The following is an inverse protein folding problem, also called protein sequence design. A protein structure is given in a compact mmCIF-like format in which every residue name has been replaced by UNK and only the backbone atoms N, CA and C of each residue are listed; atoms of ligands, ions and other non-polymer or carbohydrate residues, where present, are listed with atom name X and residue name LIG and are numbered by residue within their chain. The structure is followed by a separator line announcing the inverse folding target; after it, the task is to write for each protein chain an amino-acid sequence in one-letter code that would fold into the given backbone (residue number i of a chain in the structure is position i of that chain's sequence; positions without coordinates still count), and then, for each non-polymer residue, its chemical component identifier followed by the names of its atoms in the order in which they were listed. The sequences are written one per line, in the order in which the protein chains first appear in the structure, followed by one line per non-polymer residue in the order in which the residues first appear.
data_IF_160051307810
#
_entry.id   IF_160051307810
#
_cell.length_a   1.000
_cell.length_b   1.000
_cell.length_c   1.000
_cell.angle_alpha   90.00
_cell.angle_beta   90.00
_cell.angle_gamma   90.00
#
_symmetry.space_group_name_H-M   'P 1'
#
loop_
_entity.id
_entity.type
_entity.pdbx_description
1 polymer ?
#
# COMPACT_ATOMS: atom_id res chain seq x y z
N UNK A 1 -10.85 -19.35 11.99
CA UNK A 1 -9.42 -18.30 11.59
C UNK A 1 -8.35 -18.36 12.21
N UNK A 2 -7.08 -18.46 11.35
CA UNK A 2 -5.61 -18.94 12.21
C UNK A 2 -4.93 -17.31 12.07
N UNK A 3 -5.56 -16.19 12.53
CA UNK A 3 -4.40 -15.07 12.40
C UNK A 3 -2.89 -14.92 13.17
N UNK A 4 -2.28 -15.46 12.27
CA UNK A 4 -0.90 -15.64 12.10
C UNK A 4 -0.56 -13.75 11.77
N UNK A 5 0.61 -13.35 12.38
CA UNK A 5 1.32 -12.34 12.30
C UNK A 5 1.94 -11.87 10.52
N UNK A 6 2.24 -12.91 10.25
CA UNK A 6 2.51 -13.68 8.84
C UNK A 6 0.76 -13.43 8.22
N UNK A 7 -0.09 -13.69 8.26
CA UNK A 7 -1.09 -14.07 7.23
C UNK A 7 -1.81 -12.37 7.56
N UNK A 8 -2.05 -11.86 8.48
CA UNK A 8 -2.30 -10.13 8.37
C UNK A 8 -1.51 -9.38 7.79
N UNK A 9 0.17 -9.38 8.26
CA UNK A 9 1.37 -8.59 7.00
C UNK A 9 0.54 -9.07 5.47
N UNK A 10 0.21 -10.35 5.18
CA UNK A 10 0.17 -10.96 3.35
C UNK A 10 -1.48 -9.82 3.41
N UNK A 11 -2.22 -10.14 3.75
CA UNK A 11 -3.31 -9.10 4.22
C UNK A 11 -3.13 -7.90 3.75
N UNK A 12 -2.44 -7.14 4.34
CA UNK A 12 -1.82 -5.49 4.20
C UNK A 12 -1.22 -5.27 3.08
N UNK A 13 -0.29 -6.03 2.95
CA UNK A 13 0.38 -6.01 1.50
C UNK A 13 -0.70 -6.26 0.12
N UNK A 14 -1.59 -7.01 0.40
CA UNK A 14 -2.38 -7.20 -0.82
C UNK A 14 -3.63 -5.97 -1.10
N UNK A 15 -3.99 -5.51 0.46
CA UNK A 15 -4.45 -4.14 0.47
C UNK A 15 -3.87 -2.98 0.26
N UNK A 16 -2.28 -2.92 0.28
CA UNK A 16 -2.13 -1.90 -0.05
C UNK A 16 -1.45 -2.12 -1.86
N UNK A 17 -1.18 -2.78 -1.83
CA UNK A 17 -1.36 -3.09 -3.71
C UNK A 17 -2.22 -2.93 -4.71
N UNK A 18 -3.39 -3.63 -3.64
CA UNK A 18 -5.07 -3.03 -4.27
C UNK A 18 -4.86 -1.45 -4.56
N UNK A 19 -5.21 -0.55 -3.35
CA UNK A 19 -4.92 0.73 -3.26
C UNK A 19 -4.05 1.25 -4.32
N UNK A 20 -2.89 0.69 -4.25
CA UNK A 20 -1.84 1.83 -5.14
C UNK A 20 -1.64 1.36 -6.63
N UNK A 21 -2.42 0.02 -6.94
CA UNK A 21 -3.11 -0.20 -8.15
C UNK A 21 -3.99 1.06 -8.90
N UNK A 22 -5.16 0.87 -8.37
CA UNK A 22 -6.48 1.83 -8.53
C UNK A 22 -6.23 3.24 -8.24
N UNK A 23 -4.67 3.76 -7.26
CA UNK A 23 -4.65 4.96 -7.52
C UNK A 23 -3.58 5.64 -9.01
N UNK A 24 -2.68 4.92 -9.26
CA UNK A 24 -2.12 4.65 -10.03
C UNK A 24 -3.01 4.67 -11.43
N UNK A 25 -3.92 3.48 -11.73
CA UNK A 25 -5.01 3.69 -12.86
C UNK A 25 -5.35 4.91 -13.06
N UNK A 26 -5.94 5.82 -11.57
CA UNK A 26 -6.72 7.29 -11.54
C UNK A 26 -5.62 8.43 -11.92
N UNK A 27 -4.33 8.18 -11.48
CA UNK A 27 -3.17 9.18 -11.71
C UNK A 27 -3.39 8.97 -13.39
N UNK A 28 -3.31 7.73 -13.94
CA UNK A 28 -3.26 7.46 -15.91
C UNK A 28 -4.46 7.63 -16.09
N UNK A 29 -5.33 7.75 -15.88
CA UNK A 29 -6.56 8.41 -16.45
C UNK A 29 -7.24 10.17 -16.27
N UNK A 30 -6.24 10.83 -14.71
CA UNK A 30 -6.01 12.03 -15.07
C UNK A 30 -5.53 12.57 -16.42
N UNK A 31 -6.29 13.87 -16.71
CA UNK A 31 -6.37 14.01 -18.03
C UNK A 31 -5.29 15.05 -18.16
N UNK A 32 -4.15 14.12 -18.65
CA UNK A 32 -2.56 14.20 -19.20
C UNK A 32 -2.79 13.66 -20.78
N UNK A 33 -3.73 12.64 -20.82
CA UNK A 33 -4.06 11.48 -21.99
C UNK A 33 -5.54 11.95 -22.73
N UNK A 34 -6.15 13.05 -22.26
CA UNK A 34 -7.37 13.36 -23.32
C UNK A 34 -7.23 14.64 -23.70
N UNK A 35 -7.19 14.37 -24.62
CA UNK A 35 -7.94 15.52 -26.07
C UNK A 35 -8.63 15.99 -26.16
N UNK A 36 -10.05 15.60 -25.39
CA UNK A 36 -11.34 16.28 -25.58
C UNK A 36 -11.68 17.45 -25.37
N UNK A 37 -11.70 18.27 -26.55
CA UNK A 37 -12.37 19.89 -26.72
C UNK A 37 -13.18 20.30 -25.72
N UNK A 38 -12.67 20.95 -24.74
CA UNK A 38 -13.98 21.56 -24.06
C UNK A 38 -14.12 21.08 -22.54
N UNK A 39 -13.48 21.31 -22.01
CA UNK A 39 -13.84 21.55 -20.41
C UNK A 39 -12.51 21.80 -19.39
N UNK A 40 -13.08 23.00 -19.04
CA UNK A 40 -11.90 23.70 -18.54
C UNK A 40 -12.19 23.34 -16.99
N UNK A 41 -11.80 22.09 -16.33
CA UNK A 41 -11.55 22.32 -14.50
C UNK A 41 -10.11 21.35 -14.68
N UNK A 42 -9.23 21.19 -14.85
CA UNK A 42 -8.34 20.69 -13.91
C UNK A 42 -7.74 21.41 -12.87
N UNK A 43 -8.17 20.99 -11.23
CA UNK A 43 -7.66 21.23 -10.56
C UNK A 43 -6.40 20.43 -10.04
N UNK A 44 -5.21 20.90 -9.69
CA UNK A 44 -4.02 20.16 -9.43
C UNK A 44 -4.88 19.58 -8.09
N UNK A 45 -5.27 19.32 -7.48
CA UNK A 45 -5.93 19.28 -6.34
C UNK A 45 -6.19 17.88 -6.39
N UNK A 46 -6.42 17.27 -7.49
CA UNK A 46 -7.36 16.10 -7.22
C UNK A 46 -6.00 14.92 -7.95
N UNK A 47 -4.46 15.25 -7.89
CA UNK A 47 -3.62 14.49 -8.05
C UNK A 47 -3.41 14.47 -6.63
N UNK A 48 -3.71 15.09 -5.61
CA UNK A 48 -3.25 15.27 -3.93
C UNK A 48 -4.18 13.94 -3.62
N UNK A 49 -5.33 13.27 -4.11
CA UNK A 49 -5.84 12.01 -3.32
C UNK A 49 -5.30 10.97 -4.03
N UNK A 50 -4.82 10.37 -5.03
CA UNK A 50 -4.14 9.68 -5.60
C UNK A 50 -2.52 9.41 -5.08
N UNK A 51 -2.21 10.61 -4.83
CA UNK A 51 -0.63 10.57 -4.07
C UNK A 51 -0.72 10.49 -2.91
N UNK A 52 -1.63 11.18 -2.00
CA UNK A 52 -2.07 10.71 -0.33
C UNK A 52 -2.25 8.91 -0.51
N UNK A 53 -3.30 8.99 -1.39
CA UNK A 53 -3.70 7.15 -1.15
C UNK A 53 -2.34 6.58 -1.35
N UNK A 54 -1.32 6.36 -2.16
CA UNK A 54 -0.03 6.06 -2.41
C UNK A 54 0.75 6.31 -1.15
N UNK A 55 0.84 6.97 -0.99
CA UNK A 55 1.62 7.47 0.32
C UNK A 55 1.21 6.45 1.75
N UNK A 56 -0.19 5.97 2.04
CA UNK A 56 -1.13 5.71 2.80
C UNK A 56 -0.28 4.34 2.54
N UNK A 57 -0.52 3.67 1.54
CA UNK A 57 0.07 2.59 0.83
C UNK A 57 1.01 1.99 1.23
N UNK A 58 2.18 2.72 1.02
CA UNK A 58 3.81 2.46 1.53
C UNK A 58 3.93 2.26 2.85
N UNK A 59 3.05 3.36 3.87
CA UNK A 59 2.96 3.28 5.15
C UNK A 59 2.56 2.17 5.75
N UNK A 60 1.35 1.67 5.10
CA UNK A 60 0.82 0.12 5.21
C UNK A 60 1.52 -0.94 4.98
N UNK A 61 2.06 -0.88 3.62
CA UNK A 61 3.33 -1.95 3.43
C UNK A 61 4.45 -1.84 4.11
N UNK A 62 4.73 -0.97 4.85
CA UNK A 62 5.96 -0.44 5.46
C UNK A 62 6.15 -1.46 7.14
N UNK A 63 4.73 -1.18 7.61
CA UNK A 63 4.00 -1.68 8.75
C UNK A 63 4.09 -3.26 8.84
N UNK A 64 3.73 -3.78 7.73
CA UNK A 64 3.56 -4.98 7.35
C UNK A 64 4.72 -5.99 7.20
N UNK A 65 5.76 -5.07 6.74
CA UNK A 65 7.00 -5.57 6.65
C UNK A 65 7.59 -5.44 8.12
N UNK A 66 7.37 -4.81 9.16
CA UNK A 66 7.85 -4.46 10.26
C UNK A 66 7.08 -5.42 11.03
N UNK A 67 5.77 -5.91 10.75
CA UNK A 67 5.33 -7.03 11.92
C UNK A 67 5.63 -8.17 10.92
N UNK A 68 6.62 -8.46 9.72
CA UNK A 68 6.72 -9.89 8.82
C UNK A 68 8.45 -9.64 9.97
N UNK A 69 9.17 -8.72 10.11
CA UNK A 69 10.51 -8.75 10.67
C UNK A 69 10.29 -9.52 12.45
N UNK A 70 9.35 -8.91 12.96
CA UNK A 70 9.58 -8.94 14.47
C UNK A 70 8.66 -10.48 14.47
N UNK A 71 8.08 -10.78 13.92
CA UNK A 71 7.60 -12.18 14.22
C UNK A 71 9.20 -13.22 13.80
N UNK A 72 9.50 -13.20 12.56
CA UNK A 72 10.83 -13.89 12.45
C UNK A 72 11.85 -13.80 13.50
N UNK A 73 12.23 -12.16 13.86
CA UNK A 73 12.55 -11.88 15.36
C UNK A 73 12.74 -12.73 16.58
N UNK A 74 11.21 -12.92 16.56
CA UNK A 74 10.38 -13.91 17.67
C UNK A 74 10.59 -15.24 17.57
N UNK A 75 10.50 -15.72 16.27
CA UNK A 75 10.87 -17.23 16.20
C UNK A 75 12.40 -17.26 16.49
N UNK A 76 13.15 -16.41 15.71
CA UNK A 76 14.42 -16.63 16.08
C UNK A 76 14.89 -16.50 17.45
N UNK A 77 14.60 -15.86 18.30
CA UNK A 77 15.03 -16.14 20.04
C UNK A 77 14.35 -16.92 20.72
N UNK A 78 13.00 -17.63 20.04
CA UNK A 78 12.37 -18.72 20.69
C UNK A 78 13.32 -19.93 20.79
N UNK A 79 13.83 -19.96 19.24
CA UNK A 79 14.79 -20.98 18.70
C UNK A 79 16.23 -20.63 19.80
N UNK A 80 17.03 -19.71 20.05
CA UNK A 80 18.41 -19.55 20.46
C UNK A 80 17.60 -19.89 22.00
N UNK A 81 16.55 -19.56 22.65
CA UNK A 81 16.44 -20.00 24.13
C UNK A 81 16.71 -21.82 24.02
N UNK A 82 16.31 -22.37 23.26
CA UNK A 82 16.44 -23.56 22.75
C UNK A 82 17.44 -24.52 22.97
N UNK A 83 18.44 -23.55 22.17
CA UNK A 83 19.71 -24.41 21.76
C UNK A 83 20.89 -23.87 22.96
#
# INVERSE_FOLDING_TARGET
MNITPTTSAVNLINTAQHRSADAAQVIAELPIQKDEVGSSEFRSSDITKPVLSLKESELETSAAVKLLQADKETIGSLLDIKA
#
